data_IF_088234023018
#
_entry.id   IF_088234023018
#
_cell.length_a   1.000
_cell.length_b   1.000
_cell.length_c   1.000
_cell.angle_alpha   90.00
_cell.angle_beta   90.00
_cell.angle_gamma   90.00
#
_symmetry.space_group_name_H-M   'P 1'
#
loop_
_entity.id
_entity.type
_entity.pdbx_description
1 polymer ?
#
# COMPACT_ATOMS: atom_id res chain seq x y z
N UNK A 1 54.44 -4.46 16.59
CA UNK A 1 53.73 -4.05 15.29
C UNK A 1 52.27 -4.09 15.22
N UNK A 2 51.64 -3.25 15.47
CA UNK A 2 50.25 -3.44 15.08
C UNK A 2 49.74 -3.12 13.97
N UNK A 3 48.97 -4.13 13.47
CA UNK A 3 48.51 -4.00 11.92
C UNK A 3 47.18 -3.68 12.63
N UNK A 4 46.22 -2.80 11.91
CA UNK A 4 44.66 -2.26 12.33
C UNK A 4 43.96 -3.12 11.41
N UNK A 5 42.33 -3.55 12.41
CA UNK A 5 41.64 -3.43 11.37
C UNK A 5 41.10 -2.98 10.26
N UNK A 6 41.51 -3.43 8.96
CA UNK A 6 41.02 -3.33 7.79
C UNK A 6 39.66 -2.61 7.75
N UNK A 7 39.52 -1.10 7.61
CA UNK A 7 37.70 -0.37 7.62
C UNK A 7 36.83 -1.46 6.32
N UNK A 8 36.01 -1.01 7.09
CA UNK A 8 34.45 -1.58 6.49
C UNK A 8 33.94 -0.30 5.63
N UNK A 9 34.66 0.50 5.39
CA UNK A 9 34.29 1.77 5.40
C UNK A 9 34.08 2.16 3.55
N UNK A 10 34.52 1.47 2.72
CA UNK A 10 34.35 1.64 1.00
C UNK A 10 33.59 0.20 0.15
N UNK A 11 33.12 0.03 1.15
CA UNK A 11 32.06 -1.16 0.38
C UNK A 11 30.96 -0.83 0.33
N UNK A 12 29.48 -0.19 -0.39
CA UNK A 12 28.44 -0.26 -0.42
C UNK A 12 27.62 -0.66 0.87
N UNK A 13 26.48 -0.07 1.17
CA UNK A 13 26.28 -0.94 2.49
C UNK A 13 25.34 -2.20 1.80
N UNK A 14 25.40 -3.17 3.07
CA UNK A 14 24.71 -4.54 2.14
C UNK A 14 23.07 -4.46 1.75
N UNK A 15 22.55 -3.19 2.25
CA UNK A 15 21.27 -2.99 1.74
C UNK A 15 20.88 -2.29 0.16
N UNK A 16 22.07 -2.07 -0.09
CA UNK A 16 21.99 -1.39 -1.76
C UNK A 16 22.60 -2.71 -2.49
N UNK A 17 23.39 -3.62 -2.30
CA UNK A 17 23.67 -4.78 -2.85
C UNK A 17 22.30 -5.64 -2.71
N UNK A 18 21.72 -5.99 -1.36
CA UNK A 18 20.59 -7.12 -1.36
C UNK A 18 18.87 -6.32 -2.06
N UNK A 19 19.09 -4.84 -2.37
CA UNK A 19 18.16 -4.40 -3.31
C UNK A 19 16.85 -3.95 -2.55
N UNK A 20 17.30 -3.45 -1.03
CA UNK A 20 15.95 -3.46 -0.05
C UNK A 20 16.38 -1.65 0.03
N UNK A 21 15.28 -0.75 -0.37
CA UNK A 21 16.08 0.72 0.24
C UNK A 21 14.79 1.24 1.10
N UNK A 22 15.19 0.47 2.17
CA UNK A 22 14.44 1.05 3.49
C UNK A 22 13.90 2.65 3.57
N UNK A 23 14.74 3.70 2.90
CA UNK A 23 14.73 4.80 2.93
C UNK A 23 13.78 5.35 1.76
N UNK A 24 13.34 4.43 0.52
CA UNK A 24 12.43 4.67 -0.08
C UNK A 24 10.78 3.82 0.59
N UNK A 25 11.01 2.72 1.08
CA UNK A 25 10.01 2.51 1.84
C UNK A 25 9.04 3.22 2.62
N UNK A 26 9.90 4.12 3.39
CA UNK A 26 9.81 5.59 4.70
C UNK A 26 9.35 6.27 3.78
N UNK A 27 9.80 6.54 2.75
CA UNK A 27 9.32 7.73 2.16
C UNK A 27 7.65 7.24 1.48
N UNK A 28 7.94 6.13 1.03
CA UNK A 28 7.00 5.97 0.03
C UNK A 28 5.66 5.80 1.52
N UNK A 29 5.95 5.27 2.59
CA UNK A 29 5.15 4.99 3.94
C UNK A 29 3.96 6.83 4.74
N UNK A 30 5.46 7.46 4.19
CA UNK A 30 4.97 8.96 4.64
C UNK A 30 4.55 9.66 3.64
N UNK A 31 4.59 9.71 1.93
CA UNK A 31 4.08 10.12 1.03
C UNK A 31 2.26 9.70 1.21
N UNK A 32 2.27 8.41 1.50
CA UNK A 32 0.90 7.91 1.94
C UNK A 32 0.20 8.56 2.86
N UNK A 33 0.74 8.45 4.07
CA UNK A 33 0.68 9.06 5.31
C UNK A 33 -0.06 10.76 5.26
N UNK A 34 0.85 11.15 4.61
CA UNK A 34 1.00 12.94 4.21
C UNK A 34 -0.01 13.64 2.62
N UNK A 35 -1.34 13.99 3.18
CA UNK A 35 -1.49 13.76 1.59
C UNK A 35 -1.53 15.34 0.71
N UNK A 36 -0.16 15.96 1.39
CA UNK A 36 0.11 17.19 0.72
C UNK A 36 1.25 16.72 -0.11
N UNK A 37 2.00 15.78 -0.03
CA UNK A 37 3.06 15.17 -1.26
C UNK A 37 2.24 14.63 -2.20
N UNK A 38 2.56 15.27 -3.19
CA UNK A 38 2.38 14.93 -4.63
C UNK A 38 3.07 13.36 -4.92
N UNK A 39 2.12 12.49 -5.20
CA UNK A 39 2.75 11.37 -6.01
C UNK A 39 3.64 11.24 -6.68
N UNK A 40 4.41 11.20 -6.49
CA UNK A 40 5.59 11.52 -8.63
C UNK A 40 5.69 9.66 -8.86
N UNK A 41 5.56 9.95 -10.58
CA UNK A 41 5.99 8.89 -11.65
C UNK A 41 7.30 7.93 -10.91
N UNK A 42 8.53 9.00 -10.28
CA UNK A 42 9.95 8.72 -10.01
C UNK A 42 9.42 7.44 -8.29
N UNK A 43 8.64 7.84 -7.59
CA UNK A 43 8.23 6.65 -7.11
C UNK A 43 7.22 5.23 -7.36
N UNK A 44 6.87 5.01 -8.68
CA UNK A 44 6.00 4.13 -9.17
C UNK A 44 6.48 3.21 -10.20
N UNK A 45 7.79 3.83 -10.52
CA UNK A 45 8.67 3.31 -11.78
C UNK A 45 10.56 3.58 -11.17
N UNK A 46 11.00 2.53 -11.45
CA UNK A 46 12.51 2.25 -11.12
C UNK A 46 13.04 2.54 -12.46
N UNK A 47 14.17 3.21 -12.77
CA UNK A 47 15.03 3.35 -14.02
C UNK A 47 15.71 2.05 -13.96
N UNK A 48 15.31 1.07 -14.67
CA UNK A 48 16.27 -0.11 -14.57
C UNK A 48 18.03 0.58 -15.12
N UNK A 49 19.13 -0.01 -14.50
CA UNK A 49 20.38 -0.09 -15.05
C UNK A 49 20.61 0.05 -16.67
N UNK A 50 19.54 -0.69 -17.52
CA UNK A 50 19.34 -0.53 -18.88
C UNK A 50 18.42 0.36 -19.51
N UNK A 51 18.37 1.75 -18.64
CA UNK A 51 17.32 2.31 -19.38
C UNK A 51 15.86 2.18 -19.85
N UNK A 52 15.30 1.12 -19.15
CA UNK A 52 14.07 0.78 -19.58
C UNK A 52 13.29 1.04 -18.00
N UNK A 53 12.23 2.14 -18.25
CA UNK A 53 11.59 2.01 -17.27
C UNK A 53 10.70 0.79 -16.43
N UNK A 54 10.82 0.67 -15.40
CA UNK A 54 10.08 -0.75 -14.86
C UNK A 54 9.43 -0.57 -13.86
N UNK A 55 7.81 -1.25 -13.32
CA UNK A 55 7.78 -0.79 -12.54
C UNK A 55 7.90 -1.30 -11.50
N UNK A 56 8.47 -0.38 -9.81
CA UNK A 56 8.91 -0.18 -9.04
C UNK A 56 7.91 -1.24 -8.11
N UNK A 57 8.10 -2.53 -7.74
CA UNK A 57 7.31 -3.55 -7.38
C UNK A 57 8.11 -4.39 -5.66
N UNK A 58 7.88 -3.44 -4.75
CA UNK A 58 8.33 -3.37 -3.73
C UNK A 58 6.79 -4.45 -2.49
N UNK A 59 6.77 -5.93 -3.19
CA UNK A 59 5.90 -6.71 -2.44
C UNK A 59 6.05 -6.59 -1.32
N UNK A 60 7.36 -6.06 -0.23
CA UNK A 60 7.43 -6.30 0.73
C UNK A 60 6.60 -5.27 1.64
N UNK A 61 6.12 -3.97 1.77
CA UNK A 61 5.43 -3.13 1.90
C UNK A 61 4.03 -3.65 2.15
N UNK A 62 3.83 -4.31 1.18
CA UNK A 62 1.84 -4.57 0.85
C UNK A 62 1.67 -6.18 2.18
N UNK A 63 2.19 -6.73 1.36
CA UNK A 63 2.27 -8.00 2.53
C UNK A 63 2.71 -7.08 4.34
N UNK A 64 3.71 -6.36 4.22
CA UNK A 64 3.98 -5.78 6.04
C UNK A 64 2.73 -5.26 6.73
N UNK A 65 2.08 -4.48 5.84
CA UNK A 65 0.76 -3.52 6.04
C UNK A 65 -0.25 -4.48 6.03
N UNK A 66 -0.10 -6.06 5.13
CA UNK A 66 -1.63 -6.72 5.58
C UNK A 66 -1.21 -7.82 7.05
N UNK A 67 0.16 -7.39 7.22
CA UNK A 67 0.79 -8.52 8.50
C UNK A 67 0.07 -7.77 9.66
N UNK A 68 0.64 -6.41 9.46
CA UNK A 68 0.33 -5.37 10.89
C UNK A 68 -1.33 -5.35 10.75
N UNK A 69 -2.07 -5.38 9.85
CA UNK A 69 -3.58 -5.74 9.55
C UNK A 69 -3.73 -6.74 10.51
N UNK A 70 -3.21 -7.81 10.28
CA UNK A 70 -3.99 -9.07 11.13
C UNK A 70 -3.57 -9.14 12.58
N UNK A 71 -2.16 -8.86 12.63
CA UNK A 71 -1.89 -8.66 14.05
C UNK A 71 -2.57 -7.59 14.70
N UNK A 72 -3.24 -6.82 14.27
CA UNK A 72 -4.18 -6.09 15.19
C UNK A 72 -5.60 -6.08 15.32
N UNK A 73 -5.89 -6.98 14.05
CA UNK A 73 -7.09 -8.12 14.42
C UNK A 73 -7.26 -9.06 15.72
N UNK A 74 -5.91 -9.60 15.49
CA UNK A 74 -5.37 -10.55 16.17
C UNK A 74 -5.37 -10.03 18.04
N UNK A 75 -4.84 -9.02 18.26
CA UNK A 75 -4.96 -8.20 19.53
C UNK A 75 -6.49 -8.38 19.54
N UNK A 76 -6.98 -7.48 18.51
CA UNK A 76 -9.07 -7.57 19.56
C UNK A 76 -9.60 -8.87 19.18
N UNK A 77 -9.09 -10.30 19.53
CA UNK A 77 -9.31 -10.89 19.83
C UNK A 77 -9.96 -11.89 18.76
N UNK A 78 -10.22 -11.35 17.41
CA UNK A 78 -10.94 -11.99 16.26
C UNK A 78 -9.93 -12.41 15.16
N UNK A 79 -9.85 -13.76 14.95
CA UNK A 79 -9.10 -14.73 14.32
C UNK A 79 -9.33 -14.25 12.83
N UNK A 80 -9.66 -13.54 12.00
CA UNK A 80 -9.96 -13.62 10.02
C UNK A 80 -9.02 -13.45 9.53
N UNK A 81 -7.74 -13.94 9.89
CA UNK A 81 -6.41 -13.82 8.65
C UNK A 81 -6.96 -14.35 7.81
N UNK A 82 -7.61 -15.48 7.36
CA UNK A 82 -8.06 -16.32 6.25
C UNK A 82 -8.86 -15.22 5.03
N UNK A 83 -9.84 -14.47 6.27
CA UNK A 83 -10.54 -13.65 5.20
C UNK A 83 -9.80 -12.49 4.96
N UNK A 84 -8.87 -11.57 4.82
CA UNK A 84 -7.53 -10.73 4.74
C UNK A 84 -6.75 -11.22 3.92
N UNK A 85 -6.53 -12.74 3.67
CA UNK A 85 -5.58 -12.98 2.62
C UNK A 85 -6.59 -13.63 1.26
N UNK A 86 -8.12 -14.19 1.60
CA UNK A 86 -8.69 -14.56 0.79
C UNK A 86 -9.74 -13.06 -0.20
N UNK A 87 -10.22 -12.41 0.70
CA UNK A 87 -10.41 -10.78 -0.08
C UNK A 87 -9.64 -10.16 -0.51
N UNK A 88 -8.24 -10.12 -0.12
CA UNK A 88 -6.89 -9.26 -0.62
C UNK A 88 -6.50 -9.89 -1.80
N UNK A 89 -5.92 -11.35 -1.87
CA UNK A 89 -5.86 -12.17 -3.21
C UNK A 89 -6.72 -11.78 -3.91
N UNK A 90 -8.17 -11.92 -3.90
CA UNK A 90 -9.41 -12.26 -4.80
C UNK A 90 -9.51 -11.09 -4.88
N UNK A 91 -9.50 -10.01 -4.47
CA UNK A 91 -10.04 -8.37 -4.69
C UNK A 91 -8.87 -7.86 -5.19
N UNK A 92 -7.49 -8.12 -5.16
CA UNK A 92 -6.46 -7.66 -6.18
C UNK A 92 -6.34 -8.19 -7.26
N UNK A 93 -7.02 -9.55 -7.28
CA UNK A 93 -6.74 -9.62 -9.09
C UNK A 93 -8.13 -9.14 -9.40
N UNK A 94 -9.28 -9.18 -8.43
CA UNK A 94 -10.23 -8.45 -9.24
C UNK A 94 -10.07 -6.93 -9.93
N UNK A 95 -9.80 -6.24 -9.13
CA UNK A 95 -9.53 -4.93 -9.22
C UNK A 95 -8.70 -4.81 -10.51
N UNK A 96 -7.53 -5.73 -10.61
CA UNK A 96 -6.30 -5.70 -11.58
C UNK A 96 -6.75 -6.29 -13.03
N UNK A 97 -7.88 -7.11 -13.24
CA UNK A 97 -8.79 -7.13 -13.98
C UNK A 97 -9.43 -6.41 -14.75
N UNK A 98 -10.28 -5.75 -13.63
CA UNK A 98 -11.26 -4.93 -14.30
C UNK A 98 -10.99 -3.22 -14.84
N UNK A 99 -9.35 -2.95 -13.66
CA UNK A 99 -8.75 -1.79 -13.91
C UNK A 99 -7.69 -2.02 -15.52
N UNK A 100 -7.66 -3.89 -15.82
CA UNK A 100 -6.56 -4.11 -17.06
C UNK A 100 -7.83 -3.90 -18.42
N UNK A 101 -8.88 -3.96 -17.98
CA UNK A 101 -10.17 -3.57 -18.72
C UNK A 101 -10.11 -2.34 -19.25
N UNK A 102 -9.95 -1.73 -18.18
CA UNK A 102 -10.51 0.22 -18.60
C UNK A 102 -9.30 0.62 -19.30
N UNK A 103 -8.16 0.19 -18.90
CA UNK A 103 -6.52 0.72 -19.61
C UNK A 103 -6.22 0.46 -20.58
N UNK A 104 -5.97 1.11 -22.00
CA UNK A 104 -5.67 1.01 -22.99
C UNK A 104 -4.07 0.45 -23.00
N UNK A 105 -3.25 0.47 -21.97
CA UNK A 105 -1.78 0.55 -22.03
C UNK A 105 -1.45 -0.83 -20.74
N UNK A 106 -2.30 -1.48 -20.57
CA UNK A 106 -2.60 -2.65 -19.63
C UNK A 106 -1.93 -2.35 -18.12
N UNK A 107 -2.06 -2.35 -16.73
CA UNK A 107 -1.35 -2.74 -15.86
C UNK A 107 -1.05 -4.16 -15.29
N UNK A 108 -0.05 -3.70 -14.73
CA UNK A 108 0.79 -5.07 -13.86
C UNK A 108 0.04 -5.00 -12.49
N UNK A 109 -0.35 -6.77 -12.73
CA UNK A 109 -0.79 -7.44 -11.28
C UNK A 109 -0.23 -7.02 -9.82
N UNK A 110 1.28 -6.68 -9.83
CA UNK A 110 1.93 -6.72 -9.12
C UNK A 110 2.18 -5.36 -8.59
N UNK A 111 2.21 -4.27 -9.35
CA UNK A 111 2.08 -2.75 -9.32
C UNK A 111 0.83 -2.23 -8.43
N UNK A 112 0.01 -2.89 -9.01
CA UNK A 112 -1.58 -2.87 -8.72
C UNK A 112 -1.82 -3.19 -7.16
N UNK A 113 -1.32 -4.61 -6.85
CA UNK A 113 -1.47 -5.25 -5.79
C UNK A 113 -0.31 -4.25 -4.61
N UNK A 114 0.65 -3.35 -5.41
CA UNK A 114 1.54 -2.63 -4.31
C UNK A 114 0.66 -1.28 -4.17
N UNK A 115 0.44 -0.60 -5.33
CA UNK A 115 -0.56 0.69 -4.57
C UNK A 115 -1.93 0.69 -3.57
N UNK A 116 -2.57 -1.02 -3.76
CA UNK A 116 -3.66 -0.71 -3.02
C UNK A 116 -3.10 -1.50 -1.81
N UNK A 117 -1.91 -2.22 -1.64
CA UNK A 117 -1.60 -2.71 -0.32
C UNK A 117 -0.39 -1.05 0.78
N UNK A 118 -0.28 -0.36 0.10
CA UNK A 118 0.73 0.95 0.63
C UNK A 118 -0.54 1.68 0.70
N UNK A 119 -2.27 2.01 -0.07
CA UNK A 119 -2.68 2.78 0.88
C UNK A 119 -4.09 2.57 1.89
N UNK A 120 -3.53 0.76 2.24
CA UNK A 120 -4.28 0.55 3.21
C UNK A 120 -3.69 0.94 4.80
N UNK A 121 -2.80 1.71 4.41
CA UNK A 121 -1.71 2.19 6.05
C UNK A 121 -2.51 2.99 6.77
N UNK A 122 -3.50 3.90 6.14
CA UNK A 122 -4.42 4.50 7.15
C UNK A 122 -5.54 3.56 7.80
N UNK A 123 -5.79 2.52 7.16
CA UNK A 123 -6.61 1.69 7.57
C UNK A 123 -5.97 0.85 8.80
N UNK A 124 -5.00 0.51 8.58
CA UNK A 124 -4.24 -0.20 9.85
C UNK A 124 -3.76 0.94 11.07
N UNK A 125 -3.84 1.82 10.71
CA UNK A 125 -3.26 2.77 12.03
C UNK A 125 -4.79 3.11 12.54
N UNK A 126 -5.90 3.21 12.07
CA UNK A 126 -7.55 3.03 12.43
C UNK A 126 -7.61 1.57 13.35
N UNK A 127 -6.76 0.53 12.53
CA UNK A 127 -7.44 -0.52 13.19
C UNK A 127 -6.48 -0.90 14.61
N UNK A 128 -5.47 -0.50 14.76
CA UNK A 128 -4.73 0.02 16.13
C UNK A 128 -5.41 1.21 17.05
N UNK A 129 -5.35 2.22 16.65
CA UNK A 129 -6.05 2.80 17.37
C UNK A 129 -7.78 2.55 18.27
N UNK A 130 -8.23 1.30 17.27
CA UNK A 130 -9.48 0.98 18.01
C UNK A 130 -8.89 -0.48 19.30
N UNK A 131 -7.86 -0.79 19.21
CA UNK A 131 -7.40 -1.67 19.82
C UNK A 131 -7.26 -1.19 21.39
N UNK A 132 -6.36 0.38 21.61
CA UNK A 132 -5.96 0.56 22.39
C UNK A 132 -7.32 1.89 22.93
N UNK A 133 -8.01 2.46 22.18
CA UNK A 133 -9.37 3.14 22.73
C UNK A 133 -10.42 2.74 21.91
N UNK A 134 -11.85 2.28 23.25
CA UNK A 134 -12.37 1.15 22.65
C UNK A 134 -13.69 2.32 22.43
N UNK A 135 -13.62 3.49 21.14
CA UNK A 135 -14.58 4.41 21.23
C UNK A 135 -16.00 3.73 20.73
N UNK A 136 -17.26 4.26 21.03
CA UNK A 136 -18.56 3.46 20.27
C UNK A 136 -18.73 3.20 18.95
N UNK A 137 -19.35 2.18 18.86
CA UNK A 137 -18.78 1.66 17.66
C UNK A 137 -19.97 2.43 16.28
N UNK A 138 -20.48 3.78 16.45
CA UNK A 138 -20.91 4.82 15.76
C UNK A 138 -19.86 6.13 15.22
N UNK A 139 -18.71 5.93 16.83
CA UNK A 139 -17.75 6.59 15.90
C UNK A 139 -16.52 6.14 15.52
N UNK A 140 -16.44 4.89 15.86
CA UNK A 140 -15.21 3.79 15.08
C UNK A 140 -16.18 3.62 13.11
N UNK A 141 -17.26 4.05 12.98
CA UNK A 141 -17.62 3.93 11.49
C UNK A 141 -17.61 5.04 10.85
N UNK A 142 -18.07 5.88 12.05
CA UNK A 142 -17.59 7.81 10.89
C UNK A 142 -15.66 7.85 10.54
N UNK A 143 -15.11 7.29 11.90
CA UNK A 143 -13.63 7.42 11.44
C UNK A 143 -13.29 6.53 10.47
N UNK A 144 -13.86 5.50 10.14
CA UNK A 144 -13.89 4.21 9.00
C UNK A 144 -14.06 4.51 7.86
N UNK A 145 -15.17 5.40 7.55
CA UNK A 145 -15.62 5.92 6.59
C UNK A 145 -15.01 7.03 5.99
N UNK A 146 -13.86 8.09 6.35
CA UNK A 146 -13.21 8.73 6.49
C UNK A 146 -11.95 8.51 6.10
N UNK A 147 -11.69 7.43 6.79
CA UNK A 147 -10.29 6.68 5.88
C UNK A 147 -10.77 5.70 5.26
N UNK A 148 -11.78 5.37 4.67
CA UNK A 148 -11.86 4.58 3.33
C UNK A 148 -11.72 5.68 2.46
N UNK A 149 -12.44 7.07 2.73
CA UNK A 149 -12.70 8.18 1.42
C UNK A 149 -10.87 8.23 1.48
N UNK A 150 -10.13 8.28 2.36
CA UNK A 150 -8.77 8.97 2.20
C UNK A 150 -8.07 7.95 1.45
N UNK A 151 -8.12 6.19 2.04
CA UNK A 151 -7.48 5.70 0.99
C UNK A 151 -7.99 5.33 -0.71
N UNK A 152 -9.28 5.66 -0.45
CA UNK A 152 -9.51 5.47 -2.22
C UNK A 152 -9.21 6.82 -3.11
N UNK A 153 -9.40 8.06 -2.84
CA UNK A 153 -8.47 9.31 -2.75
C UNK A 153 -7.12 8.77 -3.02
N UNK A 154 -6.62 8.12 -2.33
CA UNK A 154 -4.90 8.23 -2.44
C UNK A 154 -4.92 7.20 -3.95
N UNK A 155 -5.16 6.25 -3.53
CA UNK A 155 -5.30 4.97 -4.44
C UNK A 155 -5.52 5.19 -5.82
N UNK A 156 -6.44 6.28 -6.10
CA UNK A 156 -7.37 6.03 -7.25
C UNK A 156 -6.36 7.34 -8.00
N UNK A 157 -5.85 8.40 -7.55
CA UNK A 157 -4.78 8.93 -7.89
C UNK A 157 -3.83 8.59 -8.36
N UNK A 158 -2.95 7.38 -7.83
CA UNK A 158 -1.67 6.28 -7.82
C UNK A 158 -2.32 6.32 -9.03
N UNK A 159 -3.43 5.08 -9.09
CA UNK A 159 -4.00 4.07 -10.24
C UNK A 159 -3.89 5.23 -11.24
N UNK A 160 -4.55 6.44 -11.60
CA UNK A 160 -4.99 7.06 -12.53
C UNK A 160 -3.82 7.36 -13.15
N UNK A 161 -2.46 7.70 -12.69
CA UNK A 161 -1.84 8.24 -12.93
C UNK A 161 -0.85 7.37 -13.78
N UNK A 162 -0.87 6.17 -13.30
CA UNK A 162 -0.15 4.63 -13.58
C UNK A 162 -0.64 4.19 -15.30
N UNK A 163 -1.94 4.39 -15.29
CA UNK A 163 -2.95 4.16 -16.81
C UNK A 163 -2.93 5.58 -17.64
N UNK A 164 -2.60 6.45 -17.20
CA UNK A 164 -2.45 8.03 -18.03
C UNK A 164 -3.90 8.18 -18.12
N UNK A 165 -4.81 8.02 -17.64
CA UNK A 165 -6.26 8.38 -17.77
C UNK A 165 -6.48 9.48 -16.60
N UNK A 166 -6.37 10.68 -17.52
CA UNK A 166 -6.67 12.02 -16.59
C UNK A 166 -8.07 12.23 -16.36
N UNK A 167 -9.10 12.14 -16.82
CA UNK A 167 -10.24 12.48 -16.88
C UNK A 167 -11.35 11.61 -16.27
N UNK A 168 -10.93 10.88 -15.74
CA UNK A 168 -11.93 9.26 -15.38
C UNK A 168 -11.90 8.71 -14.15
N UNK A 169 -11.25 9.75 -13.15
CA UNK A 169 -10.78 9.57 -11.99
C UNK A 169 -11.95 8.76 -10.91
N UNK A 170 -13.66 8.91 -11.35
CA UNK A 170 -14.81 8.71 -10.72
C UNK A 170 -14.55 6.99 -11.35
N UNK A 171 -14.69 6.63 -12.61
CA UNK A 171 -14.97 5.52 -12.91
C UNK A 171 -13.58 4.41 -12.03
N UNK A 172 -12.54 4.58 -11.39
CA UNK A 172 -11.58 3.82 -11.38
C UNK A 172 -11.87 4.05 -9.72
N UNK A 173 -12.31 5.34 -9.33
CA UNK A 173 -12.69 5.00 -7.73
C UNK A 173 -13.61 4.30 -6.90
N UNK A 174 -14.51 4.24 -8.04
CA UNK A 174 -15.74 3.35 -7.53
C UNK A 174 -15.56 1.77 -7.00
N UNK A 175 -14.37 0.92 -7.99
CA UNK A 175 -14.44 -0.45 -7.33
C UNK A 175 -12.87 -0.64 -6.35
N UNK A 176 -12.33 0.85 -6.66
CA UNK A 176 -11.54 0.93 -4.98
C UNK A 176 -11.69 1.13 -3.83
N UNK A 177 -13.08 1.76 -3.69
CA UNK A 177 -13.87 2.04 -2.54
C UNK A 177 -14.52 0.65 -2.56
N UNK A 178 -15.28 -0.20 -2.59
CA UNK A 178 -16.00 -1.25 -2.32
C UNK A 178 -14.62 -2.26 -2.33
N UNK A 179 -13.59 -2.37 -2.33
CA UNK A 179 -12.23 -3.22 -1.93
C UNK A 179 -12.09 -2.41 -0.76
N UNK A 180 -11.43 -1.51 -0.36
CA UNK A 180 -11.55 -0.54 0.74
C UNK A 180 -12.43 -1.10 2.16
N UNK A 181 -13.46 -0.30 1.33
CA UNK A 181 -14.79 -0.86 2.23
C UNK A 181 -15.41 -2.49 2.73
N UNK A 182 -14.51 -3.48 2.29
CA UNK A 182 -14.64 -4.50 2.69
C UNK A 182 -13.66 -4.79 4.09
N UNK A 183 -11.98 -4.41 3.53
CA UNK A 183 -11.15 -4.17 4.63
C UNK A 183 -11.90 -3.31 5.79
N UNK A 184 -12.36 -1.95 5.82
CA UNK A 184 -13.21 -1.57 6.78
C UNK A 184 -13.96 -2.46 7.53
N UNK A 185 -14.67 -2.89 7.07
CA UNK A 185 -16.03 -3.92 7.85
C UNK A 185 -15.18 -4.57 8.61
N UNK A 186 -14.12 -5.60 8.04
CA UNK A 186 -13.29 -6.77 8.86
C UNK A 186 -12.98 -5.93 9.70
N UNK A 187 -11.85 -4.60 9.69
CA UNK A 187 -11.30 -4.54 11.01
C UNK A 187 -12.03 -3.71 11.99
N UNK A 188 -13.11 -3.39 11.80
CA UNK A 188 -14.59 -2.46 12.30
C UNK A 188 -15.31 -3.65 12.88
N UNK A 189 -16.07 -4.62 12.49
CA UNK A 189 -16.83 -5.51 12.41
C UNK A 189 -16.45 -6.86 13.37
#
# INVERSE_FOLDING_TARGET
GGGGIMGFDDEPPLLEELGIDLGKIVARTVSVLNPLRSVSMDMLTTRTQDGRDEPDSDMAGPVLVALLLGAAMLLRGKVHFGYIYGVGGVGCVSLWLVLTLMSERGLDIWQTASILGYCLLPMVLLAFFSVFFSPTGAVMALLAAAVIGWCTWRASEMLVLSMGVHNERALVAYPVALFYTCFALLAVF
#
